data_IF_279620296229
#
_entry.id   IF_279620296229
#
_cell.length_a   1.000
_cell.length_b   1.000
_cell.length_c   1.000
_cell.angle_alpha   90.00
_cell.angle_beta   90.00
_cell.angle_gamma   90.00
#
_symmetry.space_group_name_H-M   'P 1'
#
loop_
_entity.id
_entity.type
_entity.pdbx_description
1 polymer ?
#
# COMPACT_ATOMS: atom_id res chain seq x y z
N UNK A 1 25.47 1.98 -23.19
CA UNK A 1 26.82 2.19 -23.94
C UNK A 1 27.43 0.82 -23.90
N UNK A 2 27.89 0.76 -25.15
CA UNK A 2 28.41 -0.72 -25.37
C UNK A 2 29.56 -1.08 -24.16
N UNK A 3 29.17 -1.81 -23.20
CA UNK A 3 30.25 -2.21 -22.11
C UNK A 3 29.40 -3.84 -21.39
N UNK A 4 29.73 -4.69 -21.13
CA UNK A 4 29.40 -5.73 -20.74
C UNK A 4 28.97 -5.95 -19.32
N UNK A 5 28.28 -4.72 -18.76
CA UNK A 5 27.82 -4.41 -17.33
C UNK A 5 26.90 -5.47 -17.02
N UNK A 6 27.15 -6.83 -15.99
CA UNK A 6 26.49 -7.55 -15.48
C UNK A 6 25.13 -7.10 -14.55
N UNK A 7 23.94 -7.68 -14.88
CA UNK A 7 23.25 -7.49 -13.98
C UNK A 7 22.69 -8.50 -13.06
N UNK A 8 22.22 -7.86 -11.74
CA UNK A 8 21.65 -8.77 -11.07
C UNK A 8 19.91 -7.92 -10.57
N UNK A 9 19.15 -8.59 -10.57
CA UNK A 9 17.61 -8.07 -10.46
C UNK A 9 16.87 -9.32 -9.20
N UNK A 10 17.10 -8.78 -8.29
CA UNK A 10 16.34 -9.25 -6.81
C UNK A 10 15.04 -8.69 -6.95
N UNK A 11 13.97 -9.53 -6.60
CA UNK A 11 12.60 -9.29 -5.90
C UNK A 11 12.01 -10.46 -5.26
N UNK A 12 11.17 -10.45 -4.63
CA UNK A 12 10.94 -11.41 -3.42
C UNK A 12 9.81 -12.56 -4.54
N UNK A 13 8.95 -12.50 -5.23
CA UNK A 13 8.04 -12.86 -6.15
C UNK A 13 8.19 -12.94 -7.71
N UNK A 14 7.78 -14.25 -8.36
CA UNK A 14 8.08 -14.64 -9.78
C UNK A 14 7.33 -13.26 -10.52
N UNK A 15 6.02 -13.13 -10.14
CA UNK A 15 5.25 -11.75 -10.59
C UNK A 15 5.66 -10.95 -10.96
N UNK A 16 6.88 -10.26 -9.84
CA UNK A 16 7.46 -8.90 -10.19
C UNK A 16 8.85 -8.97 -11.31
N UNK A 17 9.23 -10.32 -10.87
CA UNK A 17 10.28 -10.28 -12.06
C UNK A 17 10.35 -10.77 -13.89
N UNK A 18 9.00 -11.68 -14.43
CA UNK A 18 8.44 -11.32 -15.39
C UNK A 18 8.10 -10.05 -15.76
N UNK A 19 7.49 -8.93 -15.40
CA UNK A 19 7.42 -7.60 -16.00
C UNK A 19 8.71 -7.21 -15.89
N UNK A 20 9.33 -7.51 -14.84
CA UNK A 20 10.64 -6.44 -14.98
C UNK A 20 11.29 -6.95 -15.85
N UNK A 21 11.45 -8.29 -16.66
CA UNK A 21 12.81 -8.58 -17.82
C UNK A 21 12.16 -8.30 -18.94
N UNK A 22 10.50 -8.35 -18.60
CA UNK A 22 10.32 -7.80 -20.13
C UNK A 22 10.33 -6.43 -20.75
N UNK A 23 10.11 -5.44 -19.33
CA UNK A 23 10.40 -4.10 -19.84
C UNK A 23 11.94 -3.98 -20.24
N UNK A 24 12.65 -4.26 -19.22
CA UNK A 24 14.45 -4.15 -19.38
C UNK A 24 14.66 -4.56 -20.68
N UNK A 25 13.93 -5.97 -21.82
CA UNK A 25 14.20 -5.84 -22.84
C UNK A 25 13.67 -5.30 -24.17
N UNK A 26 12.43 -4.21 -23.32
CA UNK A 26 11.85 -3.67 -24.46
C UNK A 26 12.93 -1.77 -24.51
N UNK A 27 12.78 -1.61 -23.20
CA UNK A 27 13.50 -0.45 -22.61
C UNK A 27 15.62 -0.97 -23.49
N UNK A 28 15.89 -1.58 -23.67
CA UNK A 28 17.32 -2.19 -24.40
C UNK A 28 16.67 -2.86 -25.76
N UNK A 29 15.81 -2.88 -26.52
CA UNK A 29 15.58 -3.23 -27.74
C UNK A 29 16.47 -4.73 -27.69
N UNK A 30 16.52 -5.61 -26.58
CA UNK A 30 16.96 -7.02 -26.72
C UNK A 30 15.88 -7.72 -26.05
N UNK A 31 15.28 -8.54 -27.05
CA UNK A 31 14.75 -9.64 -26.39
C UNK A 31 14.96 -10.80 -25.81
N UNK A 32 16.24 -10.96 -26.07
CA UNK A 32 17.13 -12.36 -24.99
C UNK A 32 17.52 -11.19 -23.58
N UNK A 33 17.43 -10.07 -23.77
CA UNK A 33 18.41 -10.02 -22.15
C UNK A 33 17.49 -10.76 -21.02
N UNK A 34 18.89 -10.58 -20.47
CA UNK A 34 18.23 -11.50 -18.74
C UNK A 34 17.87 -13.09 -19.11
N UNK A 35 17.57 -13.59 -17.73
CA UNK A 35 17.46 -14.90 -17.64
C UNK A 35 16.87 -15.06 -16.32
N UNK A 36 16.04 -15.85 -15.71
CA UNK A 36 14.72 -15.83 -14.82
C UNK A 36 15.69 -17.02 -13.82
N UNK A 37 15.58 -16.80 -12.85
CA UNK A 37 15.80 -18.31 -12.11
C UNK A 37 15.03 -17.95 -10.53
N UNK A 38 13.64 -18.61 -10.85
CA UNK A 38 12.83 -18.47 -9.94
C UNK A 38 11.51 -19.65 -10.01
N UNK A 39 11.34 -20.79 -9.23
CA UNK A 39 10.59 -21.26 -9.25
C UNK A 39 10.99 -22.77 -10.09
N UNK A 40 10.34 -22.79 -10.88
CA UNK A 40 11.13 -24.08 -12.47
C UNK A 40 11.76 -23.63 -13.16
N UNK A 41 12.36 -21.78 -13.53
CA UNK A 41 12.94 -21.37 -14.30
C UNK A 41 14.79 -21.46 -13.78
N UNK A 42 15.64 -22.43 -14.22
CA UNK A 42 17.01 -22.60 -14.65
C UNK A 42 17.59 -21.33 -15.11
N UNK A 43 18.35 -20.51 -15.02
CA UNK A 43 19.15 -19.60 -15.90
C UNK A 43 20.19 -20.73 -15.95
N UNK A 44 20.55 -20.88 -17.34
CA UNK A 44 21.79 -21.49 -18.17
C UNK A 44 23.29 -20.07 -18.05
N UNK A 45 22.71 -18.78 -18.02
CA UNK A 45 23.79 -17.91 -17.65
C UNK A 45 23.65 -16.77 -16.46
N UNK A 46 24.59 -16.59 -15.80
CA UNK A 46 24.83 -15.61 -14.94
C UNK A 46 24.85 -14.10 -15.20
N UNK A 47 25.08 -13.80 -16.61
CA UNK A 47 25.30 -12.50 -16.37
C UNK A 47 24.67 -11.10 -16.30
N UNK A 48 22.80 -11.28 -16.75
CA UNK A 48 21.67 -10.42 -16.50
C UNK A 48 20.73 -11.64 -16.16
N UNK A 49 21.00 -11.78 -14.25
CA UNK A 49 20.27 -12.64 -13.77
C UNK A 49 18.80 -11.62 -13.14
N UNK A 50 18.07 -12.49 -13.05
CA UNK A 50 16.61 -11.98 -12.72
C UNK A 50 16.19 -13.45 -11.84
N UNK A 51 16.54 -13.27 -10.46
CA UNK A 51 16.13 -14.08 -8.95
C UNK A 51 15.51 -13.30 -7.83
N UNK A 52 14.50 -14.62 -7.29
CA UNK A 52 14.03 -14.32 -6.07
C UNK A 52 15.07 -14.26 -4.99
N UNK A 53 14.36 -13.80 -3.89
CA UNK A 53 14.94 -13.65 -2.97
C UNK A 53 15.42 -14.92 -2.37
N UNK A 54 14.40 -16.13 -2.12
CA UNK A 54 14.11 -16.99 -1.72
C UNK A 54 15.35 -17.94 -2.68
N UNK A 55 15.33 -18.02 -4.05
CA UNK A 55 15.92 -18.92 -4.40
C UNK A 55 17.35 -18.78 -4.08
N UNK A 56 17.84 -16.74 -4.21
CA UNK A 56 19.25 -16.41 -3.81
C UNK A 56 19.85 -17.56 -2.65
N UNK A 57 18.59 -17.20 -1.53
CA UNK A 57 18.99 -17.91 -0.31
C UNK A 57 19.24 -19.27 -0.09
N UNK A 58 18.49 -20.34 -0.75
CA UNK A 58 18.12 -21.22 -0.72
C UNK A 58 19.25 -22.50 -1.67
N UNK A 59 19.51 -21.75 -2.25
CA UNK A 59 21.03 -21.94 -3.24
C UNK A 59 21.86 -22.01 -2.82
N UNK A 60 22.04 -20.58 -1.75
CA UNK A 60 23.31 -20.08 -1.34
C UNK A 60 24.44 -19.91 -2.37
N UNK A 61 23.48 -18.79 -2.91
CA UNK A 61 23.75 -18.15 -4.41
C UNK A 61 25.53 -17.25 -3.93
N UNK A 62 25.78 -16.64 -3.21
CA UNK A 62 26.73 -15.61 -2.82
C UNK A 62 27.70 -16.58 -2.62
N UNK A 63 27.65 -18.04 -1.98
CA UNK A 63 28.76 -19.04 -2.11
C UNK A 63 29.54 -19.56 -3.23
N UNK A 64 28.87 -19.07 -4.84
CA UNK A 64 29.10 -19.25 -6.25
C UNK A 64 29.66 -18.07 -6.78
N UNK A 65 29.38 -17.18 -6.17
CA UNK A 65 29.90 -16.16 -6.68
C UNK A 65 31.07 -15.43 -6.20
N UNK A 66 31.52 -14.80 -7.32
CA UNK A 66 32.30 -13.29 -6.96
C UNK A 66 31.80 -12.09 -6.59
N UNK A 67 32.34 -11.73 -5.32
CA UNK A 67 31.79 -10.46 -5.07
C UNK A 67 31.38 -8.93 -5.74
N UNK A 68 32.73 -9.19 -6.81
CA UNK A 68 32.59 -8.16 -7.89
C UNK A 68 31.96 -8.65 -9.48
N UNK A 69 31.43 -9.65 -9.11
CA UNK A 69 30.61 -10.12 -10.27
C UNK A 69 29.81 -9.28 -11.03
N UNK A 70 28.95 -8.62 -10.46
CA UNK A 70 27.73 -8.06 -11.05
C UNK A 70 28.54 -6.53 -10.45
N UNK A 71 28.29 -5.35 -12.09
CA UNK A 71 28.15 -4.16 -12.30
C UNK A 71 27.14 -3.50 -11.27
N UNK A 72 25.69 -3.66 -11.69
CA UNK A 72 24.61 -3.03 -11.38
C UNK A 72 23.76 -4.43 -10.45
N UNK A 73 23.06 -4.17 -9.27
CA UNK A 73 22.45 -4.77 -8.76
C UNK A 73 20.92 -3.83 -8.46
N UNK A 74 19.73 -4.63 -9.13
CA UNK A 74 18.71 -3.78 -8.39
C UNK A 74 18.01 -4.54 -7.27
N UNK A 75 17.28 -3.68 -6.53
CA UNK A 75 16.63 -4.71 -5.20
C UNK A 75 14.96 -4.02 -5.33
N UNK A 76 14.29 -4.76 -5.51
CA UNK A 76 12.51 -4.11 -5.67
C UNK A 76 12.12 -4.67 -4.20
N UNK A 77 11.20 -3.81 -4.09
CA UNK A 77 10.80 -3.84 -2.60
C UNK A 77 11.71 -3.58 -1.42
N UNK A 78 12.49 -2.50 -1.86
CA UNK A 78 13.66 -2.81 -1.05
C UNK A 78 13.35 -1.95 0.27
N UNK A 79 12.00 -2.04 0.98
CA UNK A 79 12.05 -1.65 2.56
C UNK A 79 12.42 -3.00 3.08
N UNK A 80 12.21 -4.27 2.41
CA UNK A 80 12.49 -5.37 3.11
C UNK A 80 14.21 -5.58 3.68
N UNK A 81 15.04 -4.86 2.78
CA UNK A 81 16.52 -5.18 2.79
C UNK A 81 16.83 -5.23 4.55
N UNK A 82 16.42 -4.91 5.44
CA UNK A 82 16.58 -5.45 6.80
C UNK A 82 16.16 -6.86 7.27
N UNK A 83 15.58 -7.38 6.25
CA UNK A 83 15.56 -8.88 6.53
C UNK A 83 16.54 -9.22 6.40
N UNK A 84 16.93 -10.66 7.00
CA UNK A 84 18.02 -11.37 7.39
C UNK A 84 18.31 -12.15 5.83
N UNK A 85 17.55 -12.27 4.54
CA UNK A 85 17.56 -12.74 3.88
C UNK A 85 18.27 -11.45 2.40
N UNK A 86 18.09 -10.78 2.70
CA UNK A 86 18.44 -9.23 1.91
C UNK A 86 19.80 -8.98 2.43
N UNK A 87 19.94 -8.96 3.59
CA UNK A 87 21.21 -9.15 4.47
C UNK A 87 22.43 -9.47 3.61
N UNK A 88 22.35 -10.81 3.45
CA UNK A 88 23.43 -11.57 2.76
C UNK A 88 23.40 -11.41 1.22
N UNK A 89 22.83 -11.07 0.93
CA UNK A 89 22.72 -10.24 -0.68
C UNK A 89 23.69 -8.87 -0.71
N UNK A 90 23.11 -7.97 0.50
CA UNK A 90 24.17 -6.66 0.32
C UNK A 90 25.20 -6.52 1.08
N UNK A 91 25.69 -7.61 1.97
CA UNK A 91 26.84 -7.77 3.11
C UNK A 91 27.97 -8.34 1.87
N UNK A 92 27.11 -9.11 0.97
CA UNK A 92 28.27 -10.16 -0.08
C UNK A 92 29.10 -9.02 -1.11
N UNK A 93 27.84 -8.92 -1.91
CA UNK A 93 28.42 -8.32 -3.77
C UNK A 93 28.32 -6.75 -3.03
N UNK A 94 29.51 -5.99 -3.73
CA UNK A 94 30.02 -5.27 -3.86
C UNK A 94 30.26 -4.04 -5.73
N UNK A 95 28.46 -3.87 -6.02
CA UNK A 95 27.89 -3.71 -6.68
C UNK A 95 28.68 -2.09 -7.48
N UNK A 96 29.21 -1.67 -8.55
CA UNK A 96 29.30 -0.16 -8.73
C UNK A 96 27.96 0.92 -8.56
N UNK A 97 26.44 -0.20 -9.25
CA UNK A 97 25.59 0.38 -8.64
C UNK A 97 24.80 -0.43 -7.67
N UNK A 98 23.89 -0.12 -7.01
CA UNK A 98 23.08 -0.47 -5.89
C UNK A 98 21.86 0.48 -6.48
N UNK A 99 20.68 0.00 -6.78
CA UNK A 99 19.62 0.52 -7.01
C UNK A 99 18.29 -0.63 -5.87
N UNK A 100 18.08 0.56 -4.91
CA UNK A 100 16.59 0.25 -4.63
C UNK A 100 15.51 0.84 -4.56
N UNK A 101 14.02 -0.30 -5.13
CA UNK A 101 12.75 0.61 -5.55
C UNK A 101 11.91 -0.05 -4.75
N UNK A 102 10.94 1.29 -3.81
CA UNK A 102 10.34 0.91 -2.91
C UNK A 102 9.28 1.86 -3.03
N UNK A 103 7.47 0.93 -2.58
CA UNK A 103 6.92 2.89 -2.62
C UNK A 103 6.80 2.96 -1.17
N UNK A 104 7.63 3.10 -0.57
CA UNK A 104 7.75 3.43 0.73
C UNK A 104 9.13 3.04 1.65
N UNK A 105 9.48 4.69 1.30
CA UNK A 105 11.30 4.91 1.44
C UNK A 105 10.98 5.03 3.31
N UNK A 106 10.15 5.74 3.57
CA UNK A 106 9.67 5.94 5.24
C UNK A 106 9.13 4.39 5.72
N UNK A 107 10.18 4.14 6.84
CA UNK A 107 9.96 2.92 7.40
C UNK A 107 9.25 3.03 9.29
N UNK A 108 8.29 2.48 9.33
CA UNK A 108 7.86 2.61 10.86
C UNK A 108 8.33 2.28 11.98
N UNK A 109 9.36 1.28 11.40
CA UNK A 109 10.43 0.59 12.40
C UNK A 109 11.54 1.49 12.62
N UNK A 110 11.40 2.51 12.43
CA UNK A 110 12.58 3.80 12.41
C UNK A 110 13.46 3.25 11.94
N UNK A 111 14.17 2.05 10.82
CA UNK A 111 15.32 1.60 10.06
C UNK A 111 15.51 2.63 8.98
N UNK A 112 16.00 3.22 9.00
CA UNK A 112 16.49 4.35 7.85
C UNK A 112 16.98 3.32 6.26
N UNK A 113 16.25 2.98 5.61
CA UNK A 113 17.09 2.39 4.30
C UNK A 113 17.68 3.27 3.46
N UNK A 114 17.90 4.94 3.80
CA UNK A 114 18.58 5.52 2.68
C UNK A 114 20.15 5.33 3.03
N UNK A 115 20.28 4.75 4.27
CA UNK A 115 22.17 4.13 4.57
C UNK A 115 22.45 3.87 3.79
N UNK A 116 21.72 2.64 3.20
CA UNK A 116 22.23 1.88 2.35
C UNK A 116 22.46 2.69 0.77
N UNK A 117 22.80 3.47 0.71
CA UNK A 117 22.51 4.89 -0.53
C UNK A 117 23.01 6.32 0.19
N UNK A 118 23.92 6.16 1.31
CA UNK A 118 24.81 7.40 2.00
C UNK A 118 24.06 8.15 2.00
N UNK A 119 22.53 8.18 2.47
CA UNK A 119 21.16 9.25 3.14
C UNK A 119 20.88 9.64 2.00
N UNK A 120 21.31 9.64 0.76
CA UNK A 120 20.51 9.95 -0.58
C UNK A 120 19.32 9.29 -1.39
N UNK A 121 18.10 9.64 -1.68
CA UNK A 121 17.44 9.40 -2.48
C UNK A 121 17.46 9.97 -4.18
N UNK A 122 17.81 8.86 -4.86
CA UNK A 122 17.80 9.33 -6.64
C UNK A 122 16.39 9.88 -7.12
N UNK A 123 15.97 9.66 -6.83
CA UNK A 123 14.08 9.76 -7.45
C UNK A 123 13.30 9.67 -6.45
N UNK A 124 12.62 10.41 -6.45
CA UNK A 124 10.90 10.69 -5.77
C UNK A 124 10.03 10.58 -6.78
N UNK A 125 9.09 10.29 -6.90
CA UNK A 125 7.66 10.38 -7.40
C UNK A 125 6.37 9.40 -6.46
N UNK A 126 5.48 10.61 -5.71
CA UNK A 126 4.57 10.46 -5.07
C UNK A 126 3.14 10.29 -6.29
N UNK A 127 2.76 9.35 -5.33
CA UNK A 127 0.88 9.40 -5.95
C UNK A 127 0.61 10.40 -7.01
N UNK A 128 0.59 11.56 -6.23
CA UNK A 128 0.47 12.81 -6.09
C UNK A 128 0.50 13.65 -7.81
N UNK A 129 2.08 13.07 -7.85
CA UNK A 129 2.91 13.16 -9.08
C UNK A 129 2.40 12.69 -10.34
N UNK A 130 2.39 11.40 -10.04
CA UNK A 130 1.94 10.43 -10.93
C UNK A 130 0.28 10.26 -11.64
N UNK A 131 -0.35 11.19 -10.71
CA UNK A 131 -1.79 11.83 -11.33
C UNK A 131 -1.66 12.59 -11.63
N UNK A 132 -1.05 13.51 -11.60
CA UNK A 132 -0.80 14.89 -11.97
C UNK A 132 -0.33 15.17 -13.33
N UNK A 133 0.69 14.10 -13.44
CA UNK A 133 1.56 13.67 -14.86
C UNK A 133 0.52 12.69 -15.50
N UNK A 134 -0.37 12.11 -15.33
CA UNK A 134 -1.73 11.19 -16.54
C UNK A 134 -0.93 10.22 -16.36
N UNK A 135 0.45 9.67 -15.53
CA UNK A 135 0.64 8.07 -15.41
C UNK A 135 -0.06 7.27 -14.52
N UNK A 136 -1.10 7.42 -13.74
CA UNK A 136 -1.45 7.17 -12.88
C UNK A 136 -3.44 7.48 -13.40
N UNK A 137 -4.90 7.19 -13.09
CA UNK A 137 -5.83 7.75 -13.64
C UNK A 137 -6.29 8.73 -12.04
N UNK A 138 -7.79 9.48 -12.11
CA UNK A 138 -7.63 9.66 -11.09
C UNK A 138 -8.24 9.37 -10.03
N UNK A 139 -8.11 9.64 -8.39
CA UNK A 139 -8.73 9.23 -7.31
C UNK A 139 -10.18 9.94 -6.61
N UNK A 140 -11.25 9.27 -6.84
CA UNK A 140 -12.38 9.44 -5.50
C UNK A 140 -12.32 8.74 -4.64
N UNK A 141 -11.91 9.50 -2.88
CA UNK A 141 -11.78 8.32 -1.89
C UNK A 141 -13.08 9.20 -1.00
N UNK A 142 -13.84 7.97 -1.02
CA UNK A 142 -15.10 7.96 0.20
C UNK A 142 -14.84 7.28 1.29
N UNK A 143 -14.64 8.42 2.36
CA UNK A 143 -13.74 7.92 4.10
C UNK A 143 -15.94 7.67 4.57
N UNK A 144 -16.26 6.05 4.45
CA UNK A 144 -17.71 5.99 4.92
C UNK A 144 -17.43 5.74 6.33
N UNK A 145 -18.87 5.72 7.29
CA UNK A 145 -18.78 5.36 8.83
C UNK A 145 -18.98 3.90 8.33
N UNK A 146 -18.14 3.44 9.16
CA UNK A 146 -18.42 1.92 9.70
C UNK A 146 -18.94 1.54 11.03
N UNK A 147 -19.98 0.83 10.79
CA UNK A 147 -21.41 0.77 11.88
C UNK A 147 -20.60 -0.30 12.97
N UNK A 148 -19.27 -0.46 12.72
CA UNK A 148 -18.80 -1.67 14.02
C UNK A 148 -17.81 -0.42 14.51
N UNK A 149 -17.71 -0.68 16.34
CA UNK A 149 -16.78 0.06 16.62
C UNK A 149 -15.27 -0.99 17.12
N UNK A 150 -14.45 -0.35 16.90
CA UNK A 150 -12.83 -1.46 17.08
C UNK A 150 -12.11 -1.07 17.96
N UNK A 151 -12.70 -0.17 19.09
CA UNK A 151 -11.78 0.54 20.02
C UNK A 151 -11.54 -0.29 20.99
N UNK A 152 -12.28 -1.00 21.13
CA UNK A 152 -11.81 -2.47 22.59
C UNK A 152 -11.05 -3.59 21.62
N UNK A 153 -10.89 -3.54 20.32
CA UNK A 153 -10.22 -4.60 19.68
C UNK A 153 -8.36 -4.78 20.26
N UNK A 154 -8.08 -5.94 20.55
CA UNK A 154 -7.29 -5.59 21.22
C UNK A 154 -5.91 -5.37 19.95
N UNK A 155 -5.23 -4.62 20.73
CA UNK A 155 -3.99 -3.75 19.99
C UNK A 155 -2.34 -4.47 20.19
N UNK A 156 -1.82 -5.29 19.50
CA UNK A 156 -0.96 -5.71 19.65
C UNK A 156 0.50 -5.84 18.58
N UNK A 157 1.55 -5.43 19.11
CA UNK A 157 2.96 -5.53 17.80
C UNK A 157 2.60 -4.40 17.19
N UNK A 158 1.70 -3.19 17.02
CA UNK A 158 1.43 -2.50 15.84
C UNK A 158 0.04 -2.62 15.19
N UNK A 159 -0.93 -3.61 15.39
CA UNK A 159 -2.10 -3.84 14.21
C UNK A 159 -2.90 -4.33 15.64
N UNK A 160 -4.41 -4.49 14.89
CA UNK A 160 -4.99 -5.27 15.74
C UNK A 160 -5.40 -6.91 15.66
N UNK A 161 -5.85 -7.38 16.86
CA UNK A 161 -5.56 -8.49 17.02
C UNK A 161 -6.54 -8.90 15.49
N UNK A 162 -6.50 -10.51 15.19
CA UNK A 162 -7.40 -10.48 13.68
C UNK A 162 -7.92 -11.57 13.99
N UNK A 163 -7.61 -12.15 15.30
CA UNK A 163 -9.07 -13.95 15.04
C UNK A 163 -10.39 -12.07 15.85
N UNK A 164 -9.73 -11.19 16.66
CA UNK A 164 -10.82 -11.01 17.29
C UNK A 164 -11.88 -9.79 16.17
N UNK A 165 -11.04 -9.33 15.40
CA UNK A 165 -11.27 -8.17 13.92
C UNK A 165 -12.51 -9.42 13.45
N UNK A 166 -11.75 -10.36 12.79
CA UNK A 166 -12.38 -11.61 12.21
C UNK A 166 -13.77 -11.93 12.75
N UNK A 167 -13.65 -12.15 14.46
CA UNK A 167 -14.94 -12.50 14.58
C UNK A 167 -16.16 -11.05 14.57
N UNK A 168 -15.66 -10.02 14.91
CA UNK A 168 -16.20 -8.88 14.26
C UNK A 168 -17.02 -8.77 13.12
N UNK A 169 -16.19 -9.10 12.51
CA UNK A 169 -16.76 -8.82 10.48
C UNK A 169 -17.23 -10.02 10.22
N UNK A 170 -17.44 -11.22 10.45
CA UNK A 170 -18.06 -12.48 10.48
C UNK A 170 -19.27 -13.49 11.69
N UNK A 171 -18.78 -12.44 12.83
CA UNK A 171 -19.43 -13.58 13.79
C UNK A 171 -20.99 -13.47 13.65
N UNK A 172 -21.72 -15.02 14.10
CA UNK A 172 -23.37 -15.18 14.17
C UNK A 172 -23.79 -14.27 14.47
N UNK A 173 -24.80 -12.65 14.04
CA UNK A 173 -25.35 -11.80 14.56
C UNK A 173 -25.59 -10.91 13.59
N UNK A 174 -26.56 -9.68 13.98
CA UNK A 174 -26.91 -8.95 12.89
C UNK A 174 -26.15 -7.92 12.48
N UNK A 175 -24.85 -7.77 13.56
CA UNK A 175 -23.97 -7.01 12.82
C UNK A 175 -23.33 -7.20 11.93
N UNK A 176 -22.57 -8.35 11.90
CA UNK A 176 -22.08 -8.27 10.32
C UNK A 176 -22.36 -8.44 8.91
N UNK A 177 -23.99 -8.87 9.18
CA UNK A 177 -24.95 -8.74 7.99
C UNK A 177 -25.29 -7.16 8.00
N UNK A 178 -25.72 -6.33 8.93
CA UNK A 178 -26.16 -5.19 8.85
C UNK A 178 -24.42 -4.25 8.24
N UNK A 179 -23.32 -4.80 8.25
CA UNK A 179 -22.04 -3.98 8.01
C UNK A 179 -22.00 -4.46 6.31
N UNK A 180 -22.17 -5.57 5.89
CA UNK A 180 -21.95 -5.77 4.56
C UNK A 180 -23.11 -5.13 3.85
N UNK A 181 -24.39 -5.29 4.41
CA UNK A 181 -25.12 -4.26 3.75
C UNK A 181 -25.03 -2.96 3.73
N UNK A 182 -24.53 -2.38 4.25
CA UNK A 182 -24.03 -1.10 4.53
C UNK A 182 -22.90 -0.59 3.75
N UNK A 183 -22.21 -1.79 3.14
CA UNK A 183 -21.19 -1.65 1.89
C UNK A 183 -22.03 -1.30 0.72
N UNK A 184 -22.89 -2.85 0.74
CA UNK A 184 -23.20 -2.69 -1.14
C UNK A 184 -24.16 -1.40 -0.98
N UNK A 185 -24.73 -0.82 0.04
CA UNK A 185 -25.38 0.54 0.29
C UNK A 185 -24.46 1.65 -0.51
N UNK A 186 -22.89 1.78 0.27
CA UNK A 186 -22.58 2.85 -0.29
C UNK A 186 -21.62 2.28 -1.80
N UNK A 187 -21.63 0.99 -1.97
CA UNK A 187 -21.46 0.74 -3.61
C UNK A 187 -22.28 1.51 -4.42
N UNK A 188 -23.50 1.07 -4.18
CA UNK A 188 -25.05 1.53 -5.19
C UNK A 188 -24.52 3.81 -5.17
N UNK A 189 -24.06 3.60 -3.81
CA UNK A 189 -24.13 5.10 -3.44
C UNK A 189 -22.82 5.85 -4.57
N UNK A 190 -21.77 5.44 -4.14
CA UNK A 190 -21.03 6.07 -4.52
C UNK A 190 -20.63 5.91 -6.17
N UNK A 191 -21.10 4.83 -6.71
CA UNK A 191 -20.67 3.75 -7.82
C UNK A 191 -21.80 4.60 -9.17
N UNK A 192 -21.30 5.33 -10.48
CA UNK A 192 -22.41 5.47 -11.15
C UNK A 192 -23.24 4.53 -11.57
N UNK A 193 -22.55 3.68 -11.55
CA UNK A 193 -23.50 2.16 -12.61
C UNK A 193 -22.66 1.25 -11.41
N UNK A 194 -23.26 -0.06 -11.12
CA UNK A 194 -23.10 -1.26 -10.62
C UNK A 194 -23.11 -2.25 -11.88
N UNK A 195 -23.21 -2.02 -12.84
CA UNK A 195 -23.02 -3.13 -13.90
C UNK A 195 -21.26 -2.77 -14.61
N UNK A 196 -20.94 -1.77 -14.71
CA UNK A 196 -19.77 -1.08 -14.41
C UNK A 196 -18.57 -1.63 -13.51
N UNK A 197 -18.96 -1.47 -12.68
CA UNK A 197 -18.06 -1.97 -11.19
C UNK A 197 -17.33 -2.68 -11.72
N UNK A 198 -16.05 -2.87 -11.48
CA UNK A 198 -15.16 -4.16 -11.13
C UNK A 198 -14.23 -3.92 -9.87
N UNK A 199 -14.29 -4.44 -9.02
CA UNK A 199 -14.20 -3.93 -7.79
C UNK A 199 -12.88 -5.15 -7.30
N UNK A 200 -12.58 -4.64 -6.15
CA UNK A 200 -11.35 -5.58 -5.23
C UNK A 200 -12.20 -5.11 -3.73
N UNK A 201 -12.41 -6.31 -2.85
CA UNK A 201 -12.30 -6.09 -1.57
C UNK A 201 -11.74 -6.74 -0.99
N UNK A 202 -10.76 -5.59 -0.17
CA UNK A 202 -9.33 -6.26 0.97
C UNK A 202 -10.03 -6.41 2.50
N UNK A 203 -9.81 -7.80 2.69
CA UNK A 203 -10.16 -8.57 4.04
C UNK A 203 -9.57 -8.49 4.91
N UNK A 204 -9.81 -9.26 6.55
CA UNK A 204 -8.99 -9.08 7.75
C UNK A 204 -8.56 -10.54 7.16
N UNK A 205 -9.22 -11.54 6.78
CA UNK A 205 -9.17 -13.09 7.04
C UNK A 205 -9.81 -13.69 5.86
N UNK A 206 -9.57 -14.84 5.40
CA UNK A 206 -9.72 -16.21 4.80
C UNK A 206 -11.60 -16.14 4.86
N UNK A 207 -11.95 -16.00 5.85
CA UNK A 207 -13.26 -16.48 6.67
C UNK A 207 -14.05 -14.85 6.06
N UNK A 208 -13.78 -13.85 6.69
CA UNK A 208 -14.02 -12.66 5.79
C UNK A 208 -14.17 -12.28 4.64
N UNK A 209 -13.43 -13.12 3.56
CA UNK A 209 -13.59 -13.02 2.26
C UNK A 209 -14.88 -13.44 1.75
N UNK A 210 -14.50 -15.09 2.27
CA UNK A 210 -16.07 -15.90 2.08
C UNK A 210 -17.28 -15.47 2.42
N UNK A 211 -16.98 -14.91 3.33
CA UNK A 211 -18.45 -14.17 3.84
C UNK A 211 -18.86 -13.33 3.18
N UNK A 212 -17.81 -12.45 3.17
CA UNK A 212 -18.53 -11.03 2.14
C UNK A 212 -19.18 -11.77 0.52
N UNK A 213 -17.93 -12.58 0.26
CA UNK A 213 -18.63 -13.45 -1.26
C UNK A 213 -19.69 -13.98 -0.85
N UNK A 214 -20.32 -14.59 -0.17
CA UNK A 214 -21.18 -15.37 0.24
C UNK A 214 -22.79 -14.80 0.03
N UNK A 215 -22.59 -13.22 0.88
CA UNK A 215 -23.51 -12.11 1.67
C UNK A 215 -23.92 -11.95 -0.10
N UNK A 216 -22.53 -10.91 -0.94
CA UNK A 216 -23.11 -10.44 -2.31
C UNK A 216 -23.31 -11.35 -3.12
N UNK A 217 -23.19 -11.96 -3.21
CA UNK A 217 -24.31 -13.63 -3.92
C UNK A 217 -25.28 -13.88 -3.52
N UNK A 218 -25.84 -13.81 -2.33
CA UNK A 218 -27.35 -14.00 -1.66
C UNK A 218 -28.09 -12.32 -2.73
N UNK A 219 -27.14 -11.25 -2.29
CA UNK A 219 -28.03 -9.97 -2.75
C UNK A 219 -28.20 -9.90 -4.32
N UNK A 220 -27.89 -11.02 -5.15
CA UNK A 220 -27.70 -10.65 -6.61
C UNK A 220 -26.51 -10.29 -7.59
N UNK A 221 -25.42 -9.73 -6.34
CA UNK A 221 -24.15 -9.07 -7.28
C UNK A 221 -23.11 -10.34 -6.53
N UNK A 222 -22.73 -10.03 -8.39
CA UNK A 222 -21.70 -11.66 -8.56
C UNK A 222 -20.08 -11.47 -7.85
N UNK A 223 -20.20 -12.35 -7.01
CA UNK A 223 -18.50 -11.62 -6.40
C UNK A 223 -18.17 -13.60 -6.08
N UNK A 224 -16.26 -13.14 -5.92
CA UNK A 224 -15.64 -14.90 -5.55
C UNK A 224 -14.96 -13.94 -4.16
N UNK A 225 -14.41 -15.10 -3.63
CA UNK A 225 -13.14 -14.59 -2.70
C UNK A 225 -12.15 -15.50 -3.18
N UNK A 226 -10.71 -15.00 -3.01
CA UNK A 226 -9.73 -15.51 -3.49
C UNK A 226 -8.51 -15.51 -1.85
N UNK A 227 -7.75 -16.37 -2.11
CA UNK A 227 -6.69 -16.06 -0.35
C UNK A 227 -5.14 -16.97 -1.03
N UNK A 228 -4.31 -17.04 -0.38
CA UNK A 228 -3.43 -17.67 -0.87
C UNK A 228 -3.27 -18.97 -1.23
N UNK A 229 -4.29 -19.84 -0.63
CA UNK A 229 -4.33 -21.27 -1.15
C UNK A 229 -5.39 -21.42 -2.50
N UNK A 230 -5.67 -20.37 -2.75
CA UNK A 230 -6.46 -20.43 -4.27
C UNK A 230 -5.59 -20.70 -5.56
N UNK A 231 -5.90 -21.74 -6.27
CA UNK A 231 -4.75 -22.33 -6.98
C UNK A 231 -4.76 -21.59 -8.40
N UNK A 232 -3.49 -21.20 -8.77
CA UNK A 232 -3.06 -20.24 -10.18
C UNK A 232 -4.29 -20.08 -11.22
N UNK A 233 -4.89 -20.89 -11.40
CA UNK A 233 -5.77 -21.13 -12.67
C UNK A 233 -6.96 -20.48 -12.29
N UNK A 234 -7.12 -20.59 -11.13
CA UNK A 234 -8.76 -20.37 -10.15
C UNK A 234 -8.65 -18.35 -9.99
N UNK A 235 -7.50 -18.41 -10.09
CA UNK A 235 -6.90 -16.65 -9.57
C UNK A 235 -6.95 -15.94 -11.31
N UNK A 236 -6.36 -16.76 -12.13
CA UNK A 236 -6.62 -16.28 -13.68
C UNK A 236 -8.14 -15.96 -14.21
N UNK A 237 -9.03 -17.30 -13.73
CA UNK A 237 -10.11 -17.24 -14.45
C UNK A 237 -10.79 -16.27 -13.62
N UNK A 238 -10.50 -15.78 -12.56
CA UNK A 238 -10.98 -15.03 -11.66
C UNK A 238 -11.03 -13.77 -12.22
N UNK A 239 -9.71 -13.19 -12.63
CA UNK A 239 -9.07 -12.01 -13.19
C UNK A 239 -9.73 -12.19 -14.68
N UNK A 240 -9.49 -12.93 -15.11
CA UNK A 240 -10.99 -12.73 -16.40
C UNK A 240 -11.85 -12.24 -16.70
N UNK A 241 -12.69 -13.30 -15.40
CA UNK A 241 -14.32 -13.28 -15.09
C UNK A 241 -14.65 -11.50 -14.78
N UNK A 242 -13.22 -10.85 -13.93
CA UNK A 242 -13.66 -9.25 -13.55
C UNK A 242 -13.35 -8.34 -14.80
N UNK A 243 -12.95 -8.82 -15.60
CA UNK A 243 -12.29 -8.25 -16.54
C UNK A 243 -13.45 -8.09 -17.69
N UNK A 244 -14.10 -8.93 -18.03
CA UNK A 244 -15.33 -9.46 -18.71
C UNK A 244 -16.66 -8.81 -18.26
N UNK A 245 -16.36 -8.77 -16.88
CA UNK A 245 -17.68 -7.73 -16.42
C UNK A 245 -18.85 -9.64 -15.79
N UNK A 246 -18.57 -10.48 -16.07
CA UNK A 246 -19.00 -11.81 -15.44
C UNK A 246 -19.34 -11.48 -13.90
N UNK A 247 -18.20 -11.29 -13.47
CA UNK A 247 -18.20 -10.65 -11.74
C UNK A 247 -18.16 -9.14 -11.53
N UNK A 248 -18.78 -8.99 -10.49
CA UNK A 248 -18.71 -7.26 -9.92
C UNK A 248 -17.48 -7.00 -9.27
N UNK A 249 -16.93 -7.97 -8.51
CA UNK A 249 -16.11 -8.20 -6.93
C UNK A 249 -15.55 -8.99 -6.87
N UNK A 250 -14.35 -8.93 -6.54
CA UNK A 250 -13.44 -10.04 -5.96
C UNK A 250 -12.56 -9.58 -4.73
N UNK A 251 -13.20 -10.19 -3.32
CA UNK A 251 -12.91 -10.19 -2.37
C UNK A 251 -11.33 -10.92 -1.88
N UNK A 252 -10.49 -10.46 -1.23
CA UNK A 252 -9.33 -10.77 -1.34
C UNK A 252 -8.81 -10.41 0.18
N UNK A 253 -7.64 -11.43 0.71
CA UNK A 253 -6.87 -11.86 1.92
C UNK A 253 -5.57 -11.09 1.29
N UNK A 254 -4.21 -10.51 2.22
CA UNK A 254 -3.13 -10.26 1.64
C UNK A 254 -2.45 -10.81 -0.07
N UNK A 255 -3.27 -12.22 -0.83
CA UNK A 255 -3.20 -12.22 -1.72
C UNK A 255 -2.36 -11.29 -3.04
N UNK A 256 -3.05 -10.00 -3.13
CA UNK A 256 -3.12 -9.31 -3.90
C UNK A 256 -2.13 -7.91 -3.41
N UNK A 257 -1.66 -7.97 -1.99
CA UNK A 257 -0.60 -6.66 -1.81
C UNK A 257 0.46 -6.83 -2.72
N UNK A 258 0.84 -8.04 -3.53
CA UNK A 258 2.09 -8.41 -4.20
C UNK A 258 1.29 -8.92 -5.47
N UNK A 259 2.17 -8.59 -6.80
CA UNK A 259 2.15 -9.46 -7.58
C UNK A 259 0.49 -9.90 -8.58
N UNK A 260 -0.21 -9.49 -7.97
CA UNK A 260 -1.75 -9.87 -8.93
C UNK A 260 -1.89 -7.93 -9.78
N UNK A 261 -2.05 -8.14 -10.85
CA UNK A 261 -2.33 -7.08 -11.97
C UNK A 261 -3.65 -7.28 -12.17
N UNK A 262 -4.37 -6.47 -11.98
CA UNK A 262 -5.70 -6.25 -13.10
C UNK A 262 -6.11 -4.77 -13.44
N UNK A 263 -5.89 -4.28 -14.20
CA UNK A 263 -5.92 -2.56 -14.46
C UNK A 263 -7.07 -2.09 -14.93
N UNK A 264 -8.45 -3.15 -15.19
CA UNK A 264 -9.40 -3.10 -15.26
C UNK A 264 -10.44 -2.64 -13.95
N UNK A 265 -9.50 -2.90 -12.68
CA UNK A 265 -10.15 -2.63 -11.42
C UNK A 265 -10.91 -0.96 -11.63
N UNK A 266 -11.96 -0.31 -11.21
CA UNK A 266 -12.14 0.89 -10.98
C UNK A 266 -12.56 1.23 -9.55
N UNK A 267 -12.83 0.32 -8.74
CA UNK A 267 -13.51 0.33 -7.60
C UNK A 267 -12.47 -0.77 -6.90
N UNK A 268 -12.47 0.26 -5.15
CA UNK A 268 -11.33 -0.40 -4.18
C UNK A 268 -11.84 -0.48 -3.10
N UNK A 269 -12.55 -1.43 -2.23
CA UNK A 269 -13.45 -1.33 -0.79
C UNK A 269 -11.89 -1.67 0.05
N UNK A 270 -11.53 -0.68 1.16
CA UNK A 270 -10.88 -0.84 2.24
C UNK A 270 -11.97 -1.35 3.44
N UNK A 271 -12.25 -2.97 3.39
CA UNK A 271 -12.93 -3.90 4.60
C UNK A 271 -12.30 -4.09 5.72
N UNK A 272 -10.75 -3.75 6.09
CA UNK A 272 -10.29 -4.08 6.93
C UNK A 272 -9.35 -2.72 7.50
N UNK A 273 -9.08 -2.35 8.66
CA UNK A 273 -8.70 -1.20 9.03
C UNK A 273 -6.70 -1.76 8.27
N UNK A 274 -6.22 -1.04 7.52
CA UNK A 274 -4.49 -0.96 7.18
C UNK A 274 -4.01 -0.28 8.23
N UNK A 275 -2.75 -0.19 9.06
CA UNK A 275 -1.75 0.16 9.39
C UNK A 275 -0.31 0.27 8.48
N UNK A 276 -0.63 -0.54 7.89
CA UNK A 276 0.93 -0.73 6.99
C UNK A 276 0.50 0.11 5.75
N UNK A 277 1.32 1.11 5.51
CA UNK A 277 1.37 2.70 5.04
C UNK A 277 1.84 1.81 3.26
N UNK A 278 2.67 0.88 3.45
CA UNK A 278 3.05 0.38 2.63
C UNK A 278 2.09 -0.83 1.82
N UNK A 279 1.66 -1.25 2.53
CA UNK A 279 0.20 -2.01 2.05
C UNK A 279 -1.19 -1.27 1.70
N UNK A 280 -1.64 -0.13 2.16
CA UNK A 280 -2.36 0.60 1.43
C UNK A 280 -1.89 1.28 0.07
N UNK A 281 -0.63 1.33 0.15
CA UNK A 281 -0.66 2.25 -0.73
C UNK A 281 -0.50 1.42 -1.94
N UNK A 282 0.41 -0.05 -1.99
CA UNK A 282 0.10 -0.82 -2.96
C UNK A 282 -1.06 -1.35 -3.07
N UNK A 283 -2.21 -1.50 -2.51
CA UNK A 283 -3.77 -1.75 -2.19
C UNK A 283 -4.20 -0.68 -3.54
N UNK A 284 -4.04 0.69 -2.88
CA UNK A 284 -4.46 1.73 -3.89
C UNK A 284 -3.76 1.64 -5.28
N UNK A 285 -2.63 1.72 -5.34
CA UNK A 285 -1.77 1.84 -6.95
C UNK A 285 -2.35 0.25 -7.65
N UNK A 286 -2.78 -0.73 -7.42
CA UNK A 286 -3.01 -1.37 -8.25
C UNK A 286 -4.78 -0.85 -8.90
N UNK A 287 -5.79 0.10 -8.31
CA UNK A 287 -6.95 0.69 -8.84
C UNK A 287 -6.06 1.76 -9.67
N UNK A 288 -4.69 2.62 -9.13
CA UNK A 288 -4.64 3.54 -9.82
C UNK A 288 -4.43 3.53 -11.25
N UNK A 289 -3.86 2.37 -11.76
CA UNK A 289 -3.37 2.21 -13.13
C UNK A 289 -4.16 2.50 -14.23
N UNK A 290 -3.86 3.59 -15.88
CA UNK A 290 -4.34 3.32 -16.84
C UNK A 290 -4.97 2.35 -17.18
N UNK A 291 -6.31 1.97 -17.45
CA UNK A 291 -6.97 1.49 -18.54
C UNK A 291 -7.74 1.97 -19.47
N UNK A 292 -8.27 1.15 -20.55
CA UNK A 292 -9.07 1.86 -21.89
C UNK A 292 -10.54 2.44 -20.70
N UNK A 293 -11.77 3.27 -20.84
CA UNK A 293 -12.40 3.23 -20.47
C UNK A 293 -12.71 3.53 -18.97
N UNK A 294 -11.83 3.82 -18.43
CA UNK A 294 -11.50 4.08 -16.71
C UNK A 294 -11.02 5.34 -16.64
N UNK A 295 -11.76 6.15 -16.37
CA UNK A 295 -11.77 8.08 -16.39
C UNK A 295 -11.39 7.96 -14.63
N UNK A 296 -11.60 6.97 -13.55
CA UNK A 296 -10.74 7.05 -12.10
C UNK A 296 -10.67 5.94 -11.75
N UNK A 297 -10.02 6.19 -10.07
CA UNK A 297 -10.56 4.83 -9.48
C UNK A 297 -11.57 5.50 -8.27
N UNK A 298 -12.46 4.59 -7.79
CA UNK A 298 -13.57 4.83 -6.53
C UNK A 298 -13.10 4.45 -5.64
N UNK A 299 -12.61 4.86 -4.39
CA UNK A 299 -12.13 4.15 -3.16
C UNK A 299 -13.26 4.58 -1.97
N UNK A 300 -13.15 3.22 -1.60
CA UNK A 300 -14.58 2.67 -0.27
C UNK A 300 -13.65 2.97 0.84
N UNK A 301 -13.60 3.76 1.77
CA UNK A 301 -12.93 3.56 2.90
C UNK A 301 -13.85 3.69 4.55
N UNK A 302 -13.88 1.73 4.60
CA UNK A 302 -14.72 2.32 5.57
C UNK A 302 -13.86 2.44 6.94
N UNK A 303 -14.50 3.59 7.83
CA UNK A 303 -13.61 4.08 8.89
C UNK A 303 -14.75 4.32 10.37
N UNK A 304 -14.02 3.10 10.95
CA UNK A 304 -14.42 2.53 12.45
C UNK A 304 -14.47 3.22 13.26
N UNK A 305 -14.98 3.91 14.75
CA UNK A 305 -14.19 4.16 15.48
C UNK A 305 -13.05 3.67 16.36
N UNK A 306 -11.85 3.83 15.57
CA UNK A 306 -10.58 3.33 15.99
C UNK A 306 -9.76 3.16 17.08
N UNK A 307 -8.97 2.26 17.68
CA UNK A 307 -8.37 2.76 18.80
C UNK A 307 -7.51 3.58 18.42
N UNK A 308 -6.75 3.94 19.56
CA UNK A 308 -6.21 5.35 20.14
C UNK A 308 -4.89 5.53 19.37
N UNK A 309 -4.33 3.96 18.81
CA UNK A 309 -2.79 3.84 18.54
C UNK A 309 -3.17 3.55 16.68
N UNK A 310 -4.01 3.36 16.15
CA UNK A 310 -4.35 4.15 14.67
C UNK A 310 -4.00 4.96 14.19
N UNK A 311 -3.30 5.09 13.02
CA UNK A 311 -2.63 6.48 12.31
C UNK A 311 -3.29 6.55 11.40
N UNK A 312 -4.30 7.43 11.29
CA UNK A 312 -5.17 8.22 9.99
C UNK A 312 -4.53 9.06 9.88
N UNK A 313 -3.12 10.05 10.50
CA UNK A 313 -2.76 11.41 9.77
C UNK A 313 -1.83 10.46 9.16
N UNK A 314 -1.05 9.47 9.20
CA UNK A 314 -0.04 8.76 8.15
C UNK A 314 -0.48 8.62 6.64
N UNK A 315 -1.85 7.92 7.09
CA UNK A 315 -2.58 7.38 5.43
C UNK A 315 -3.13 8.75 4.77
N UNK A 316 -3.57 9.63 5.65
CA UNK A 316 -3.82 11.08 4.32
C UNK A 316 -2.55 11.53 4.04
N UNK A 317 -1.61 11.77 5.00
CA UNK A 317 -0.34 12.81 4.43
C UNK A 317 0.31 11.71 3.45
N UNK A 318 0.36 10.52 3.23
CA UNK A 318 0.52 9.51 2.05
C UNK A 318 0.00 10.18 0.48
N UNK A 319 -1.05 10.28 0.87
CA UNK A 319 -1.96 10.14 -0.22
C UNK A 319 -1.75 11.78 -1.15
N UNK A 320 -1.36 12.45 -0.34
CA UNK A 320 -1.32 14.26 -0.36
C UNK A 320 -0.21 14.68 -0.75
N UNK A 321 0.93 13.78 -0.61
CA UNK A 321 2.44 14.08 -0.23
C UNK A 321 2.62 15.14 0.08
N UNK A 322 1.86 14.92 1.75
CA UNK A 322 2.29 16.26 2.46
C UNK A 322 2.21 15.63 3.78
N UNK A 323 3.34 16.10 4.94
CA UNK A 323 3.68 15.59 6.20
C UNK A 323 2.44 15.90 7.25
N UNK A 324 2.33 14.83 7.95
CA UNK A 324 1.47 14.35 9.32
C UNK A 324 0.96 15.72 9.45
N UNK A 325 1.72 16.95 10.08
CA UNK A 325 1.27 17.98 10.92
C UNK A 325 0.49 19.26 10.16
N UNK A 326 0.67 19.23 8.69
CA UNK A 326 -1.11 19.49 7.74
C UNK A 326 -2.07 18.83 7.98
N UNK A 327 -2.10 17.30 8.28
CA UNK A 327 -3.38 16.86 8.01
C UNK A 327 -4.62 16.97 8.94
N UNK A 328 -4.65 17.30 9.68
CA UNK A 328 -5.40 18.09 10.59
C UNK A 328 -6.32 18.72 9.53
N UNK A 329 -5.49 20.03 9.19
CA UNK A 329 -6.08 21.19 8.58
C UNK A 329 -6.97 20.78 7.48
N UNK A 330 -6.16 19.98 6.45
CA UNK A 330 -6.67 19.27 5.26
C UNK A 330 -7.90 18.43 5.31
N UNK A 331 -8.11 18.02 6.68
CA UNK A 331 -9.52 17.33 6.68
C UNK A 331 -10.83 18.51 7.23
N UNK A 332 -10.12 19.20 8.06
CA UNK A 332 -11.13 20.24 8.59
C UNK A 332 -11.40 21.00 7.43
N UNK A 333 -10.56 21.55 6.27
CA UNK A 333 -11.05 22.13 5.26
C UNK A 333 -11.72 21.71 4.02
N UNK A 334 -11.62 20.59 3.97
CA UNK A 334 -12.06 19.66 3.25
C UNK A 334 -11.34 18.84 1.77
N UNK A 335 -10.11 18.60 2.29
CA UNK A 335 -9.28 18.44 1.47
C UNK A 335 -8.38 19.40 0.25
N UNK A 336 -8.72 20.85 0.13
CA UNK A 336 -8.28 21.67 -0.56
C UNK A 336 -7.26 21.47 -1.53
N UNK A 337 -6.49 20.63 -1.03
CA UNK A 337 -5.15 20.55 -2.12
C UNK A 337 -4.79 18.87 -2.77
N UNK A 338 -5.81 18.34 -3.17
CA UNK A 338 -5.83 17.33 -3.99
C UNK A 338 -5.73 17.30 -4.94
N UNK A 339 -4.80 16.63 -6.10
CA UNK A 339 -4.23 16.43 -7.29
C UNK A 339 -5.69 17.14 -8.15
N UNK A 340 -5.95 17.34 -9.55
CA UNK A 340 -6.81 17.95 -10.56
C UNK A 340 -8.02 16.89 -10.53
N UNK A 341 -8.94 17.16 -10.57
CA UNK A 341 -9.92 16.11 -10.75
C UNK A 341 -10.17 14.40 -9.53
N UNK A 342 -9.34 14.88 -9.30
CA UNK A 342 -9.54 13.93 -7.39
C UNK A 342 -10.41 14.44 -6.42
N UNK A 343 -10.42 13.90 -5.80
CA UNK A 343 -11.64 14.11 -4.40
C UNK A 343 -10.94 13.29 -3.04
N UNK A 344 -11.48 13.51 -2.11
CA UNK A 344 -11.13 13.08 -0.96
C UNK A 344 -12.66 13.34 -0.26
N UNK A 345 -13.57 12.81 0.18
CA UNK A 345 -14.77 13.21 1.34
C UNK A 345 -15.03 11.99 2.26
N UNK A 346 -15.17 12.40 3.27
CA UNK A 346 -15.70 11.83 4.38
C UNK A 346 -16.73 12.60 4.88
N UNK A 347 -17.68 11.31 5.55
CA UNK A 347 -19.34 11.23 5.26
C UNK A 347 -18.46 11.90 7.61
N UNK A 348 -19.84 12.55 7.62
CA UNK A 348 -19.72 13.54 9.01
C UNK A 348 -18.97 12.55 10.49
N UNK A 349 -19.61 11.26 10.46
CA UNK A 349 -18.97 10.70 11.26
C UNK A 349 -18.13 10.11 11.23
N UNK A 350 -17.44 9.62 10.32
CA UNK A 350 -16.07 9.20 9.59
C UNK A 350 -15.42 10.30 9.85
N UNK A 351 -15.40 11.45 9.78
CA UNK A 351 -14.83 12.55 9.74
C UNK A 351 -14.39 12.71 11.14
N UNK A 352 -15.07 12.83 11.78
CA UNK A 352 -15.19 12.98 13.23
C UNK A 352 -14.93 11.77 14.47
N UNK A 353 -14.71 10.73 14.04
CA UNK A 353 -13.76 9.47 14.32
C UNK A 353 -12.52 9.68 13.91
N UNK A 354 -12.26 9.70 12.78
CA UNK A 354 -10.34 11.08 12.24
C UNK A 354 -10.09 11.59 13.12
N UNK A 355 -11.02 12.19 13.40
CA UNK A 355 -10.47 13.93 14.03
C UNK A 355 -10.15 13.36 15.39
N UNK A 356 -11.12 12.90 15.97
CA UNK A 356 -11.02 12.16 17.77
C UNK A 356 -9.49 11.51 17.59
N UNK A 357 -9.04 10.58 16.23
CA UNK A 357 -8.33 10.01 16.88
C UNK A 357 -6.79 10.41 16.64
N UNK A 358 -6.94 11.16 15.83
CA UNK A 358 -5.85 12.44 15.44
C UNK A 358 -5.84 13.34 16.74
N UNK A 359 -6.23 13.74 17.14
CA UNK A 359 -6.55 14.71 18.48
C UNK A 359 -5.65 13.79 19.57
N UNK A 360 -6.34 12.74 19.75
CA UNK A 360 -6.16 11.47 21.10
C UNK A 360 -4.25 11.38 20.78
N UNK A 361 -3.96 11.43 19.33
CA UNK A 361 -2.47 11.09 19.82
C UNK A 361 -1.71 12.41 19.71
N UNK A 362 -2.39 13.79 19.31
CA UNK A 362 -1.49 14.61 19.85
C UNK A 362 -1.01 14.88 21.41
N UNK A 363 -1.69 14.28 21.83
CA UNK A 363 -1.75 14.47 23.55
C UNK A 363 -0.31 13.74 24.49
N UNK A 364 0.22 12.78 23.13
CA UNK A 364 1.35 12.67 23.63
C UNK A 364 2.68 13.50 23.43
N UNK A 365 3.66 13.22 23.95
CA UNK A 365 5.01 14.02 23.92
C UNK A 365 5.59 13.54 22.93
N UNK A 366 5.18 11.81 22.73
CA UNK A 366 6.39 11.66 21.62
C UNK A 366 5.58 11.93 20.25
N UNK A 367 4.40 12.41 19.51
CA UNK A 367 4.23 12.67 19.08
C UNK A 367 4.47 14.26 18.53
N UNK A 368 4.51 15.06 19.45
CA UNK A 368 5.33 16.52 19.28
C UNK A 368 6.80 16.15 18.74
N UNK A 369 7.10 15.39 19.49
CA UNK A 369 9.06 15.33 19.11
C UNK A 369 8.83 15.27 17.61
N UNK A 370 8.15 14.46 17.72
CA UNK A 370 8.32 13.48 15.98
C UNK A 370 7.67 14.67 14.86
N UNK A 371 6.86 15.17 15.20
CA UNK A 371 6.54 16.36 14.58
C UNK A 371 7.36 17.33 14.46
N UNK A 372 8.22 18.05 15.21
CA UNK A 372 9.63 19.06 15.67
C UNK A 372 10.58 18.45 14.39
N UNK A 373 10.55 16.77 15.05
CA UNK A 373 11.94 16.23 13.47
C UNK A 373 11.51 15.70 12.14
N UNK A 374 10.38 15.84 11.97
CA UNK A 374 9.66 15.71 10.48
C UNK A 374 9.73 17.52 9.76
N UNK A 375 9.29 18.64 10.65
CA UNK A 375 9.38 19.91 10.05
C UNK A 375 11.09 20.67 10.07
N UNK A 376 12.09 19.93 11.02
CA UNK A 376 13.73 20.10 10.77
C UNK A 376 14.23 19.37 9.88
N UNK A 377 13.74 18.11 9.53
CA UNK A 377 14.18 17.48 7.96
C UNK A 377 13.62 18.37 6.75
N UNK A 378 12.47 18.78 6.74
CA UNK A 378 11.65 19.74 5.59
C UNK A 378 11.96 20.90 5.69
N UNK A 379 12.87 21.51 6.50
CA UNK A 379 13.52 22.89 6.77
C UNK A 379 14.96 23.39 6.86
N UNK A 380 15.72 21.91 7.03
CA UNK A 380 16.52 22.05 7.10
C UNK A 380 17.10 22.21 8.92
N UNK A 381 16.37 23.16 9.42
CA UNK A 381 16.39 23.61 10.73
C UNK A 381 15.51 23.30 12.05
N UNK A 382 16.53 23.07 13.31
CA UNK A 382 14.99 22.95 14.07
C UNK A 382 13.85 23.85 14.37
N UNK A 383 13.01 23.71 13.93
CA UNK A 383 11.76 24.73 13.91
C UNK A 383 11.63 25.07 15.18
N UNK A 384 11.46 26.54 15.21
CA UNK A 384 11.36 27.63 16.69
C UNK A 384 9.48 27.32 16.95
N UNK A 385 8.94 27.35 17.96
CA UNK A 385 7.73 27.73 18.70
C UNK A 385 6.39 27.62 17.60
N UNK A 386 7.04 28.95 17.48
CA UNK A 386 6.20 29.94 15.94
C UNK A 386 5.87 29.46 14.59
N UNK A 387 7.29 29.12 14.53
CA UNK A 387 7.34 27.86 13.06
C UNK A 387 6.26 26.54 13.25
N UNK A 388 6.75 25.98 14.44
CA UNK A 388 5.87 24.80 14.99
C UNK A 388 4.35 24.98 15.02
N UNK A 389 3.64 25.95 15.72
CA UNK A 389 2.65 26.55 15.69
C UNK A 389 1.56 27.07 14.37
N UNK A 390 2.61 27.50 14.19
CA UNK A 390 1.97 28.19 12.42
C UNK A 390 2.02 26.86 10.97
N UNK A 391 3.11 25.72 11.09
CA UNK A 391 2.85 24.43 10.29
C UNK A 391 1.73 23.53 10.97
N UNK A 392 1.91 23.55 12.30
CA UNK A 392 1.33 21.91 12.89
C UNK A 392 -0.38 22.98 12.80
N UNK A 393 -0.47 23.94 12.91
CA UNK A 393 -2.03 24.33 13.04
C UNK A 393 -2.79 24.11 14.92
N UNK A 394 -1.78 23.95 15.74
CA UNK A 394 -1.55 22.73 17.00
C UNK A 394 -1.62 24.73 17.82
N UNK A 395 -2.97 24.75 18.26
CA UNK A 395 -3.52 26.23 19.43
C UNK A 395 -2.61 25.91 20.52
N UNK A 396 -1.34 27.02 21.09
CA UNK A 396 -0.61 26.80 22.18
C UNK A 396 -0.91 26.83 23.25
N UNK A 397 -2.27 27.17 23.44
CA UNK A 397 -3.33 26.27 25.10
C UNK A 397 -2.88 25.26 24.74
N UNK A 398 -3.19 24.56 23.58
CA UNK A 398 -3.87 22.88 23.73
C UNK A 398 -2.21 22.16 23.86
N UNK A 399 -0.89 22.87 23.00
CA UNK A 399 0.13 22.19 23.54
C UNK A 399 0.92 22.17 25.19
N UNK A 400 0.14 23.49 25.85
CA UNK A 400 0.61 23.72 27.01
C UNK A 400 0.27 23.60 28.23
N UNK A 401 -0.99 23.13 27.99
CA UNK A 401 -2.21 22.72 29.23
C UNK A 401 -2.20 21.04 29.17
N UNK A 402 -1.53 20.36 28.49
CA UNK A 402 -1.47 18.53 28.77
C UNK A 402 -0.06 18.40 29.53
N UNK A 403 0.41 18.84 29.71
CA UNK A 403 1.47 18.96 31.01
C UNK A 403 0.83 18.32 32.90
N UNK A 404 -0.35 18.10 32.96
CA UNK A 404 -1.16 17.80 33.68
C UNK A 404 -1.57 16.49 33.66
#
# INVERSE_FOLDING_TARGET
RKGNAKLLFIAHREEILKPSIACLRQGLTDPNFGQLAVGNYHAARSEHLFMSIQTFNSQKFWEKMDPFYYDMIIVDEFHHAAAKGYQKLLNWFHPKILLGLTATPERMDGKNILNYFGGHMAAEIRIRDDIERRLLCRLHNFCIDDPVSLSNIKWTGGHYDIEELENVYTGEGALASQRARAIIQALERYTADMRDVKALGFCVSKKHAHFMADYFNRQGIKALALDADSPKDVRNAARQKLESGDITIIFVVDLFNEGVDIPAVNTVLFLRPTNSMTIFLQQLGRGLRLFPEKDCLTVLDFVAQANRKYDFASRYASLLGKNHVVIKKEIQDGFPHVPKGCSIQLEEIAARHVLENINSRLRKNEFYMDMVKELASATGHIPTLEEFFKATAIHPHTFYNEKH
#
